data_IF_347728622792
#
_entry.id   IF_347728622792
#
_cell.length_a   1.000
_cell.length_b   1.000
_cell.length_c   1.000
_cell.angle_alpha   90.00
_cell.angle_beta   90.00
_cell.angle_gamma   90.00
#
_symmetry.space_group_name_H-M   'P 1'
#
loop_
_entity.id
_entity.type
_entity.pdbx_description
1 polymer ?
#
# COMPACT_ATOMS: atom_id res chain seq x y z
N UNK A 1 7.00 17.35 26.42
CA UNK A 1 6.92 17.76 24.93
C UNK A 1 6.80 16.84 23.97
N UNK A 2 6.46 15.58 23.88
CA UNK A 2 6.46 14.39 22.73
C UNK A 2 4.96 14.29 21.76
N UNK A 3 4.34 15.15 22.39
CA UNK A 3 3.00 14.75 22.37
C UNK A 3 2.37 15.88 20.93
N UNK A 4 3.34 17.14 21.24
CA UNK A 4 2.96 18.49 19.70
C UNK A 4 2.78 17.79 18.62
N UNK A 5 4.27 16.74 18.13
CA UNK A 5 3.74 17.24 16.74
C UNK A 5 2.69 15.95 16.41
N UNK A 6 3.04 14.61 17.41
CA UNK A 6 1.55 13.20 16.85
C UNK A 6 0.58 14.69 16.76
N UNK A 7 -0.27 15.72 17.80
CA UNK A 7 -1.38 16.23 17.88
C UNK A 7 -1.49 17.45 16.41
N UNK A 8 -0.37 17.63 15.81
CA UNK A 8 -0.41 18.36 15.10
C UNK A 8 -0.34 17.54 14.11
N UNK A 9 0.15 16.33 14.24
CA UNK A 9 -0.30 15.26 12.80
C UNK A 9 -1.50 14.78 12.61
N UNK A 10 -2.43 14.75 13.83
CA UNK A 10 -3.35 14.42 13.87
C UNK A 10 -4.49 15.21 13.26
N UNK A 11 -4.31 16.36 13.40
CA UNK A 11 -5.32 17.37 13.05
C UNK A 11 -5.32 17.89 11.92
N UNK A 12 -4.18 17.58 10.93
CA UNK A 12 -3.99 17.36 9.45
C UNK A 12 -4.88 16.78 9.16
N UNK A 13 -4.67 15.24 9.66
CA UNK A 13 -5.55 14.28 9.27
C UNK A 13 -6.94 14.24 9.23
N UNK A 14 -7.33 15.59 10.32
CA UNK A 14 -8.98 15.22 10.48
C UNK A 14 -9.41 16.23 9.62
N UNK A 15 -9.07 16.99 8.44
CA UNK A 15 -9.24 17.97 7.16
C UNK A 15 -10.74 17.31 6.75
N UNK A 16 -11.58 17.89 6.74
CA UNK A 16 -13.16 17.83 6.71
C UNK A 16 -12.72 17.01 4.76
N UNK A 17 -13.44 16.01 4.07
CA UNK A 17 -12.89 15.90 2.86
C UNK A 17 -13.70 16.93 1.63
N UNK A 18 -13.14 16.78 0.85
CA UNK A 18 -13.53 17.50 -0.51
C UNK A 18 -15.18 17.58 -0.39
N UNK A 19 -15.85 16.73 -1.03
CA UNK A 19 -17.33 16.18 -0.94
C UNK A 19 -17.67 17.02 -0.15
N UNK A 20 -17.38 17.28 1.31
CA UNK A 20 -18.40 18.01 2.51
C UNK A 20 -18.32 19.68 2.24
N UNK A 21 -17.34 20.31 1.38
CA UNK A 21 -17.06 21.37 1.27
C UNK A 21 -18.38 21.66 0.25
N UNK A 22 -18.24 20.60 -1.19
CA UNK A 22 -19.06 21.50 -1.97
C UNK A 22 -19.99 20.39 -2.66
N UNK A 23 -21.07 20.63 -2.09
CA UNK A 23 -22.25 20.53 -2.37
C UNK A 23 -22.88 19.59 -3.37
N UNK A 24 -23.40 20.55 -4.31
CA UNK A 24 -23.55 20.28 -5.84
C UNK A 24 -22.30 18.84 -6.46
N UNK A 25 -21.13 19.13 -5.89
CA UNK A 25 -20.21 17.69 -6.38
C UNK A 25 -20.44 16.71 -5.14
N UNK A 26 -21.35 16.74 -4.05
CA UNK A 26 -21.32 15.74 -3.58
C UNK A 26 -22.71 14.81 -4.19
N UNK A 27 -24.37 15.72 -4.25
CA UNK A 27 -24.97 15.49 -4.81
C UNK A 27 -24.84 14.51 -6.15
N UNK A 28 -24.04 15.27 -7.61
CA UNK A 28 -23.60 14.65 -8.67
C UNK A 28 -22.91 13.26 -8.25
N UNK A 29 -22.39 13.21 -7.36
CA UNK A 29 -21.29 11.79 -7.06
C UNK A 29 -22.55 10.74 -6.18
N UNK A 30 -23.73 11.68 -5.37
CA UNK A 30 -24.60 10.14 -4.89
C UNK A 30 -25.93 9.89 -5.94
N UNK A 31 -26.32 11.07 -6.80
CA UNK A 31 -26.83 10.39 -8.07
C UNK A 31 -26.41 9.84 -9.13
N UNK A 32 -25.88 9.63 -9.52
CA UNK A 32 -24.73 8.80 -10.19
C UNK A 32 -24.15 7.11 -9.60
N UNK A 33 -23.95 7.07 -8.64
CA UNK A 33 -23.99 6.00 -7.74
C UNK A 33 -25.71 5.51 -7.47
N UNK A 34 -26.35 6.35 -7.26
CA UNK A 34 -27.79 5.80 -6.72
C UNK A 34 -28.54 5.31 -7.80
N UNK A 35 -28.29 6.08 -9.01
CA UNK A 35 -29.18 6.11 -10.21
C UNK A 35 -28.77 5.25 -11.39
N UNK A 36 -27.64 5.36 -11.58
CA UNK A 36 -26.89 4.71 -12.50
C UNK A 36 -25.93 3.66 -11.95
N UNK A 37 -25.62 3.63 -10.64
CA UNK A 37 -24.69 2.18 -10.46
C UNK A 37 -23.22 2.44 -10.77
N UNK A 38 -22.72 3.66 -10.59
CA UNK A 38 -21.44 3.65 -11.56
C UNK A 38 -20.38 3.67 -9.96
N UNK A 39 -19.35 3.17 -10.86
CA UNK A 39 -17.89 3.01 -9.75
C UNK A 39 -17.32 4.33 -9.60
N UNK A 40 -16.47 4.49 -8.64
CA UNK A 40 -15.63 6.15 -8.30
C UNK A 40 -15.02 6.08 -9.36
N UNK A 41 -14.35 5.46 -10.13
CA UNK A 41 -13.47 4.96 -11.37
C UNK A 41 -14.44 6.00 -12.68
N UNK A 42 -15.59 5.48 -12.63
CA UNK A 42 -16.49 6.21 -13.60
C UNK A 42 -16.92 7.51 -13.16
N UNK A 43 -17.42 7.58 -12.46
CA UNK A 43 -17.48 9.29 -11.64
C UNK A 43 -16.41 10.00 -11.74
N UNK A 44 -14.90 9.81 -11.46
CA UNK A 44 -13.83 10.40 -11.67
C UNK A 44 -13.32 10.83 -13.02
N UNK A 45 -13.42 9.90 -13.72
CA UNK A 45 -13.57 10.33 -15.31
C UNK A 45 -14.38 10.94 -16.02
N UNK A 46 -15.83 10.29 -15.61
CA UNK A 46 -17.02 11.48 -16.18
C UNK A 46 -16.80 12.77 -15.67
N UNK A 47 -16.14 13.13 -14.37
CA UNK A 47 -15.71 14.60 -14.03
C UNK A 47 -14.71 15.08 -14.49
N UNK A 48 -13.81 14.44 -15.08
CA UNK A 48 -12.76 15.10 -15.95
C UNK A 48 -13.08 15.67 -17.31
N UNK A 49 -13.95 14.64 -17.74
CA UNK A 49 -13.67 14.81 -19.38
C UNK A 49 -15.33 14.81 -19.58
N UNK A 50 -16.48 14.85 -19.08
CA UNK A 50 -17.57 14.95 -19.30
C UNK A 50 -18.46 16.49 -18.62
N UNK A 51 -17.58 16.99 -17.62
CA UNK A 51 -18.60 18.06 -16.76
C UNK A 51 -17.49 18.87 -16.40
N UNK A 52 -17.66 20.22 -16.92
CA UNK A 52 -16.51 21.24 -16.80
C UNK A 52 -16.81 22.09 -15.93
N UNK A 53 -17.82 21.86 -15.22
CA UNK A 53 -18.56 23.32 -14.14
C UNK A 53 -18.12 22.68 -12.60
N UNK A 54 -17.74 21.62 -13.12
CA UNK A 54 -17.54 20.66 -11.09
C UNK A 54 -16.13 20.70 -11.11
N UNK A 55 -15.68 20.52 -9.91
CA UNK A 55 -13.97 20.30 -9.41
C UNK A 55 -13.32 19.10 -9.85
N UNK A 56 -12.65 18.84 -10.62
CA UNK A 56 -12.11 17.17 -11.05
C UNK A 56 -11.74 16.81 -9.61
N UNK A 57 -11.85 15.67 -9.45
CA UNK A 57 -11.59 14.59 -8.13
C UNK A 57 -11.05 13.41 -8.52
N UNK A 58 -10.21 12.50 -8.00
CA UNK A 58 -9.88 11.01 -8.05
C UNK A 58 -10.45 10.35 -7.43
N UNK A 59 -10.78 9.11 -7.40
CA UNK A 59 -11.43 7.86 -7.47
C UNK A 59 -10.90 7.82 -6.03
N UNK A 60 -9.91 7.66 -5.33
CA UNK A 60 -9.71 7.26 -4.16
C UNK A 60 -10.04 8.66 -3.27
N UNK A 61 -10.67 9.79 -3.92
CA UNK A 61 -11.13 10.82 -2.57
C UNK A 61 -12.47 10.61 -2.43
N UNK A 62 -13.02 10.15 -3.42
CA UNK A 62 -14.87 9.43 -3.40
C UNK A 62 -14.46 8.23 -2.72
N UNK A 63 -13.56 6.94 -2.60
CA UNK A 63 -13.39 6.31 -1.82
C UNK A 63 -13.28 5.93 -0.22
N UNK A 64 -12.50 7.51 -0.15
CA UNK A 64 -12.03 7.84 1.24
C UNK A 64 -13.40 8.11 1.83
N UNK A 65 -14.05 9.42 1.51
CA UNK A 65 -15.32 9.73 1.90
C UNK A 65 -16.32 8.42 2.06
N UNK A 66 -16.83 8.04 1.01
CA UNK A 66 -17.73 6.54 1.69
C UNK A 66 -17.26 6.09 2.51
N UNK A 67 -16.41 5.49 3.16
CA UNK A 67 -16.00 4.93 4.00
C UNK A 67 -15.25 5.66 5.43
N UNK A 68 -16.05 6.79 5.16
CA UNK A 68 -15.91 7.95 6.15
C UNK A 68 -16.83 7.06 7.23
N UNK A 69 -16.15 7.58 8.65
CA UNK A 69 -17.04 6.81 10.08
C UNK A 69 -18.97 7.33 10.18
N UNK A 70 -18.89 8.76 9.43
CA UNK A 70 -20.45 9.23 9.84
C UNK A 70 -20.92 8.66 8.72
N UNK A 71 -20.33 8.33 7.38
CA UNK A 71 -20.97 8.10 5.71
C UNK A 71 -21.13 6.54 5.70
N UNK A 72 -20.32 5.46 6.49
CA UNK A 72 -21.09 4.98 7.06
C UNK A 72 -21.98 3.87 7.46
N UNK A 73 -22.99 5.08 8.34
CA UNK A 73 -23.98 4.87 8.99
C UNK A 73 -25.07 4.77 7.86
N UNK A 74 -25.17 5.54 6.54
CA UNK A 74 -25.73 5.99 5.53
C UNK A 74 -25.85 4.75 4.52
N UNK A 75 -24.65 3.78 4.97
CA UNK A 75 -24.40 2.52 4.02
C UNK A 75 -24.29 2.67 3.16
N UNK A 76 -24.10 4.24 2.49
CA UNK A 76 -23.17 4.05 1.06
C UNK A 76 -22.59 3.40 0.33
N UNK A 77 -21.87 2.49 1.17
CA UNK A 77 -21.29 1.49 0.74
C UNK A 77 -22.01 0.51 0.09
N UNK A 78 -23.10 0.04 -0.16
CA UNK A 78 -24.49 -0.20 -0.60
C UNK A 78 -24.12 -0.20 -2.49
N UNK A 79 -23.80 1.09 -2.85
CA UNK A 79 -24.18 1.24 -4.02
C UNK A 79 -22.88 1.08 -4.80
N UNK A 80 -21.23 0.47 -3.79
CA UNK A 80 -20.58 0.26 -4.99
C UNK A 80 -20.68 -1.27 -5.39
N UNK A 81 -20.18 -1.99 -6.62
CA UNK A 81 -20.29 -3.10 -7.45
C UNK A 81 -19.85 -3.96 -6.33
N UNK A 82 -18.77 -4.44 -5.28
CA UNK A 82 -18.77 -4.92 -4.12
C UNK A 82 -19.97 -5.42 -3.09
N UNK A 83 -20.34 -4.21 -2.37
CA UNK A 83 -21.59 -3.60 -1.55
C UNK A 83 -20.45 -4.11 -0.34
N UNK A 84 -19.42 -3.81 -0.36
CA UNK A 84 -18.31 -4.14 0.89
C UNK A 84 -18.60 -2.84 1.98
N UNK A 85 -19.23 -3.58 3.29
CA UNK A 85 -18.96 -2.55 4.65
C UNK A 85 -17.71 -1.98 4.19
N UNK A 86 -16.65 -2.15 4.67
CA UNK A 86 -15.11 -2.46 4.81
C UNK A 86 -14.48 -2.57 3.41
N UNK A 87 -13.23 -1.37 3.13
CA UNK A 87 -12.55 -1.25 2.26
C UNK A 87 -11.71 -2.29 2.94
N UNK A 88 -11.33 -3.79 1.72
CA UNK A 88 -10.10 -4.61 2.36
C UNK A 88 -8.97 -3.89 1.71
N UNK A 89 -8.16 -4.26 2.89
CA UNK A 89 -6.17 -3.92 2.35
C UNK A 89 -5.88 -4.65 0.97
N UNK A 90 -5.64 -3.24 0.76
CA UNK A 90 -4.74 -3.96 -0.71
C UNK A 90 -3.71 -5.01 -0.33
N UNK A 91 -3.92 -6.48 -1.49
CA UNK A 91 -3.16 -7.14 -0.99
C UNK A 91 -1.24 -7.12 -1.33
N UNK A 92 -0.88 -6.57 -0.26
CA UNK A 92 0.45 -6.84 -0.52
C UNK A 92 0.93 -7.91 -1.69
N UNK A 93 1.63 -7.53 -2.62
CA UNK A 93 2.41 -8.04 -3.43
C UNK A 93 3.59 -8.99 -2.41
N UNK A 94 3.30 -9.98 -1.99
CA UNK A 94 4.28 -10.32 -0.52
C UNK A 94 6.02 -10.33 -1.23
N UNK A 95 6.94 -9.51 -0.21
CA UNK A 95 8.48 -9.56 -0.70
C UNK A 95 8.91 -11.08 -0.57
N UNK A 96 7.93 -12.06 -1.52
CA UNK A 96 8.01 -13.37 -2.09
C UNK A 96 9.65 -12.92 -3.11
N UNK A 97 10.76 -13.81 -2.86
CA UNK A 97 11.51 -13.97 -3.64
C UNK A 97 11.32 -13.09 -5.04
N UNK A 98 12.49 -12.92 -5.48
CA UNK A 98 12.66 -12.15 -6.74
C UNK A 98 11.78 -12.38 -8.27
N UNK A 99 10.76 -11.90 -8.92
CA UNK A 99 10.08 -12.43 -10.22
C UNK A 99 11.16 -12.35 -11.10
N UNK A 100 12.48 -12.40 -10.55
CA UNK A 100 13.82 -12.28 -11.89
C UNK A 100 13.94 -13.95 -12.17
N UNK A 101 13.63 -14.57 -13.32
CA UNK A 101 14.22 -15.62 -13.57
C UNK A 101 15.47 -15.65 -13.86
N UNK A 102 16.41 -16.86 -12.85
CA UNK A 102 17.59 -16.69 -13.06
C UNK A 102 18.37 -15.66 -12.85
N UNK A 103 17.72 -14.91 -11.26
CA UNK A 103 18.77 -13.67 -10.41
C UNK A 103 19.78 -15.38 -10.02
N UNK A 104 21.08 -14.19 -10.59
CA UNK A 104 22.59 -14.09 -10.05
C UNK A 104 22.82 -13.70 -8.28
N UNK A 105 22.98 -14.64 -7.87
CA UNK A 105 23.11 -13.87 -6.18
C UNK A 105 24.28 -13.00 -6.11
N UNK A 106 24.42 -11.70 -5.39
CA UNK A 106 25.44 -10.82 -5.34
C UNK A 106 26.96 -11.44 -5.00
N UNK A 107 26.66 -12.46 -4.31
CA UNK A 107 27.69 -13.63 -3.57
C UNK A 107 28.59 -14.35 -4.96
N UNK A 108 28.06 -14.58 -6.17
CA UNK A 108 28.49 -14.89 -7.46
C UNK A 108 29.31 -14.34 -7.69
N UNK A 109 29.55 -12.73 -7.81
CA UNK A 109 30.10 -11.68 -8.45
C UNK A 109 32.00 -12.53 -8.23
N UNK A 110 32.50 -11.81 -9.20
CA UNK A 110 33.65 -11.99 -10.09
C UNK A 110 34.54 -10.83 -9.07
N UNK A 111 35.90 -11.19 -8.11
CA UNK A 111 36.14 -10.69 -7.10
C UNK A 111 37.16 -9.34 -7.91
N UNK A 112 37.31 -9.07 -9.06
CA UNK A 112 37.93 -7.98 -9.45
C UNK A 112 36.79 -6.67 -9.51
N UNK A 113 35.15 -6.86 -8.98
CA UNK A 113 33.94 -6.38 -8.60
C UNK A 113 34.42 -5.59 -7.58
N UNK A 114 34.69 -6.16 -6.56
CA UNK A 114 35.23 -5.54 -5.11
C UNK A 114 35.88 -4.47 -5.26
N UNK A 115 36.91 -4.51 -5.76
CA UNK A 115 37.78 -2.96 -6.17
C UNK A 115 37.11 -2.00 -6.25
N UNK A 116 35.72 -1.73 -6.87
CA UNK A 116 35.20 -0.57 -7.09
C UNK A 116 35.67 0.22 -8.09
N UNK A 117 36.98 -0.33 -9.07
CA UNK A 117 37.90 0.91 -9.43
C UNK A 117 36.99 1.63 -10.51
N UNK A 118 36.14 0.94 -11.43
CA UNK A 118 35.33 1.12 -12.73
C UNK A 118 33.92 1.69 -12.52
N UNK A 119 33.60 2.65 -13.24
CA UNK A 119 32.36 2.53 -13.34
C UNK A 119 31.07 1.72 -13.80
N UNK A 120 30.31 1.22 -12.75
CA UNK A 120 29.29 0.22 -12.92
C UNK A 120 29.52 -1.33 -11.77
N UNK A 121 30.62 -0.66 -11.09
CA UNK A 121 31.20 -1.60 -9.70
C UNK A 121 30.53 -1.35 -8.75
N UNK A 122 29.51 -0.16 -8.60
CA UNK A 122 28.82 0.61 -7.57
C UNK A 122 27.30 -0.04 -7.85
N UNK A 123 27.76 -1.01 -6.37
CA UNK A 123 25.91 -1.70 -6.02
C UNK A 123 25.25 -0.47 -4.99
N UNK A 124 24.13 0.12 -4.86
CA UNK A 124 23.38 0.15 -4.07
C UNK A 124 23.01 -0.56 -3.13
N UNK A 125 23.25 -0.25 -1.93
CA UNK A 125 22.66 -1.26 -0.85
C UNK A 125 20.95 -1.54 -0.81
N UNK A 126 20.39 -2.01 -1.25
CA UNK A 126 18.69 -1.90 -1.46
C UNK A 126 18.54 -2.68 0.00
N UNK A 127 18.37 -1.79 1.35
CA UNK A 127 17.76 -2.31 2.54
C UNK A 127 16.76 -2.14 2.69
N UNK A 128 16.12 -3.95 2.90
CA UNK A 128 14.83 -4.56 2.83
C UNK A 128 14.99 -4.91 4.26
N UNK A 129 13.65 -3.79 4.68
CA UNK A 129 13.40 -4.43 6.53
C UNK A 129 11.99 -5.39 6.12
N UNK A 130 13.11 -6.21 7.28
CA UNK A 130 12.04 -7.13 7.47
C UNK A 130 10.64 -6.98 8.49
N UNK A 131 9.35 -6.69 7.74
CA UNK A 131 8.56 -6.38 9.45
C UNK A 131 8.45 -7.61 10.24
N UNK A 132 8.76 -7.14 11.35
CA UNK A 132 8.48 -8.51 12.52
C UNK A 132 9.94 -8.74 13.42
N UNK A 133 10.78 -8.26 12.94
CA UNK A 133 11.80 -8.38 14.01
C UNK A 133 13.08 -7.29 14.81
N UNK A 134 12.57 -6.55 15.99
CA UNK A 134 13.49 -5.82 16.31
C UNK A 134 14.87 -6.47 16.53
N UNK A 135 15.77 -6.70 15.17
CA UNK A 135 17.06 -7.45 15.60
C UNK A 135 17.75 -7.06 14.78
N UNK A 136 18.67 -6.15 14.74
CA UNK A 136 19.87 -5.56 14.35
C UNK A 136 20.69 -6.51 13.91
N UNK A 137 20.91 -7.24 12.44
CA UNK A 137 21.96 -7.94 12.65
C UNK A 137 22.70 -7.36 11.63
N UNK A 138 23.59 -6.92 12.47
CA UNK A 138 25.46 -7.16 12.01
C UNK A 138 25.98 -8.26 11.42
N UNK A 139 26.60 -8.65 10.01
CA UNK A 139 26.56 -9.74 9.94
C UNK A 139 28.36 -9.30 10.08
N UNK A 140 29.07 -9.65 11.03
CA UNK A 140 30.47 -10.01 11.53
C UNK A 140 30.71 -11.65 11.02
N UNK A 141 31.41 -12.17 10.90
CA UNK A 141 31.85 -13.29 10.65
C UNK A 141 31.94 -14.22 11.75
N UNK A 142 31.53 -15.91 11.40
CA UNK A 142 31.16 -16.82 12.55
C UNK A 142 29.93 -17.56 13.32
N UNK A 143 29.48 -17.85 12.19
CA UNK A 143 28.37 -19.13 12.61
C UNK A 143 28.91 -20.29 12.88
N UNK A 144 29.57 -21.18 13.94
CA UNK A 144 29.84 -22.35 13.79
C UNK A 144 28.75 -22.99 13.47
N UNK A 145 28.50 -24.05 12.17
CA UNK A 145 27.92 -25.11 11.95
C UNK A 145 27.32 -26.43 13.01
N UNK A 146 26.29 -25.69 12.97
CA UNK A 146 25.25 -27.15 13.93
C UNK A 146 25.47 -28.39 13.63
N UNK A 147 25.43 -29.52 14.16
CA UNK A 147 25.81 -30.52 13.88
C UNK A 147 24.19 -30.83 13.16
N UNK A 148 24.02 -31.90 12.10
CA UNK A 148 23.08 -32.47 11.22
C UNK A 148 21.82 -32.84 12.16
N UNK A 149 20.79 -32.57 12.10
CA UNK A 149 19.95 -33.44 12.84
C UNK A 149 19.36 -34.68 12.17
N UNK A 150 19.98 -35.72 12.27
CA UNK A 150 19.49 -36.67 11.96
C UNK A 150 18.23 -37.40 12.94
N UNK A 151 17.61 -38.26 12.47
CA UNK A 151 15.96 -38.33 13.20
C UNK A 151 15.24 -37.36 13.75
N UNK A 152 14.56 -36.63 12.38
CA UNK A 152 13.02 -36.76 12.37
C UNK A 152 12.01 -37.68 12.36
N UNK A 153 11.49 -38.41 13.15
CA UNK A 153 10.27 -39.52 12.71
C UNK A 153 9.23 -39.43 11.66
N UNK A 154 8.82 -40.13 10.48
CA UNK A 154 7.85 -39.99 9.99
C UNK A 154 6.31 -40.20 10.71
N UNK A 155 5.82 -39.07 10.89
CA UNK A 155 4.35 -38.90 11.59
C UNK A 155 3.11 -39.29 10.34
N UNK A 156 3.22 -40.48 9.95
CA UNK A 156 1.89 -41.19 9.45
C UNK A 156 0.61 -41.15 9.21
N UNK A 157 -0.21 -40.54 8.41
CA UNK A 157 -1.39 -40.41 7.89
C UNK A 157 -2.24 -39.46 8.52
#
# INVERSE_FOLDING_TARGET
MADTAHRLAAGRRCRQARLDKDIKLQECVMEHMQNHFWTPEQIAGHLKHGQTELKSICHETIYHWIYQGSRRKEKIWKFLPRHKAKRGLRKSKGAGASRIPNRVSIHQRPKHIDKRTTFGHWEGDLMSFCKGLNLFWFSGKDRPCLPSASNCPVKGR
#
